data_IF_949254330791
#
_entry.id   IF_949254330791
#
_cell.length_a   1.000
_cell.length_b   1.000
_cell.length_c   1.000
_cell.angle_alpha   90.00
_cell.angle_beta   90.00
_cell.angle_gamma   90.00
#
_symmetry.space_group_name_H-M   'P 1'
#
loop_
_entity.id
_entity.type
_entity.pdbx_description
1 polymer ?
#
# COMPACT_ATOMS: atom_id res chain seq x y z
N UNK A 1 -8.49 13.06 -28.12
CA UNK A 1 -9.22 13.04 -26.80
C UNK A 1 -8.51 12.67 -25.64
N UNK A 2 -7.80 13.64 -24.88
CA UNK A 2 -7.32 13.43 -23.50
C UNK A 2 -8.33 12.58 -22.44
N UNK A 3 -8.11 11.46 -22.48
CA UNK A 3 -9.06 10.78 -21.10
C UNK A 3 -8.58 11.48 -19.86
N UNK A 4 -8.83 12.79 -19.20
CA UNK A 4 -9.20 13.16 -18.37
C UNK A 4 -9.11 11.46 -17.04
N UNK A 5 -8.24 11.13 -16.73
CA UNK A 5 -8.76 10.37 -15.37
C UNK A 5 -8.77 11.37 -14.16
N UNK A 6 -9.59 11.94 -14.06
CA UNK A 6 -9.72 12.96 -12.72
C UNK A 6 -9.95 12.11 -11.57
N UNK A 7 -9.48 12.29 -10.32
CA UNK A 7 -9.87 10.74 -9.33
C UNK A 7 -9.59 9.70 -9.37
N UNK A 8 -9.07 8.98 -10.81
CA UNK A 8 -8.53 7.73 -10.58
C UNK A 8 -6.91 7.65 -10.63
N UNK A 9 -6.27 8.69 -11.21
CA UNK A 9 -4.93 8.51 -10.84
C UNK A 9 -4.18 9.32 -10.05
N UNK A 10 -3.68 9.63 -9.33
CA UNK A 10 -3.11 10.53 -8.63
C UNK A 10 -1.35 10.55 -8.64
N UNK A 11 -0.92 11.60 -8.77
CA UNK A 11 0.34 11.86 -9.16
C UNK A 11 1.17 12.45 -7.39
N UNK A 12 1.82 11.35 -6.74
CA UNK A 12 2.95 12.41 -5.87
C UNK A 12 4.36 12.19 -6.16
N UNK A 13 5.48 13.32 -6.16
CA UNK A 13 6.75 12.87 -6.97
C UNK A 13 6.92 11.82 -7.94
N UNK A 14 7.64 10.82 -7.92
CA UNK A 14 7.06 10.20 -9.55
C UNK A 14 6.58 9.34 -9.62
N UNK A 15 5.53 8.94 -8.49
CA UNK A 15 4.90 8.09 -8.36
C UNK A 15 3.63 8.22 -9.28
N UNK A 16 2.98 7.37 -9.88
CA UNK A 16 1.37 7.49 -9.90
C UNK A 16 0.69 6.15 -9.17
N UNK A 17 -0.13 6.64 -8.44
CA UNK A 17 -1.40 6.13 -7.58
C UNK A 17 -2.80 5.74 -8.38
N UNK A 18 -3.23 4.66 -8.03
CA UNK A 18 -4.52 4.42 -8.91
C UNK A 18 -5.39 3.12 -7.80
N UNK A 19 -6.72 3.20 -7.97
CA UNK A 19 -7.75 2.17 -7.05
C UNK A 19 -8.57 1.50 -7.99
N UNK A 20 -8.75 0.51 -8.05
CA UNK A 20 -10.46 0.15 -8.42
C UNK A 20 -11.04 -0.18 -7.43
N UNK A 21 -11.08 0.28 -6.49
CA UNK A 21 -11.57 0.12 -4.84
C UNK A 21 -12.49 -1.26 -5.00
N UNK A 22 -11.82 -2.15 -5.44
CA UNK A 22 -12.42 -4.14 -4.96
C UNK A 22 -11.47 -4.38 -4.02
N UNK A 23 -12.64 -5.03 -2.67
CA UNK A 23 -12.21 -5.97 -1.69
C UNK A 23 -11.54 -7.04 -2.42
N UNK A 24 -10.36 -7.53 -2.19
CA UNK A 24 -10.05 -8.86 -2.47
C UNK A 24 -8.51 -8.98 -1.54
N UNK A 25 -8.01 -9.84 -1.40
CA UNK A 25 -7.21 -10.78 -0.47
C UNK A 25 -5.31 -9.83 -1.19
N UNK A 26 -4.80 -9.86 -0.57
CA UNK A 26 -3.18 -9.41 -0.71
C UNK A 26 -2.79 -9.81 -2.37
N UNK A 27 -3.12 -11.02 -2.47
CA UNK A 27 -2.04 -12.31 -3.25
C UNK A 27 -3.04 -11.59 -4.42
N UNK A 28 -4.56 -11.56 -4.49
CA UNK A 28 -5.18 -10.87 -5.67
C UNK A 28 -5.14 -9.34 -5.89
N UNK A 29 -4.53 -8.97 -4.73
CA UNK A 29 -4.80 -6.93 -4.77
C UNK A 29 -3.15 -6.98 -5.93
N UNK A 30 -1.87 -7.60 -5.43
CA UNK A 30 -0.96 -7.26 -6.32
C UNK A 30 -1.00 -7.69 -7.56
N UNK A 31 -1.95 -9.29 -7.61
CA UNK A 31 -1.77 -9.69 -8.87
C UNK A 31 -2.37 -8.51 -9.94
N UNK A 32 -3.36 -7.71 -8.86
CA UNK A 32 -4.47 -6.63 -10.02
C UNK A 32 -3.22 -5.47 -10.47
N UNK A 33 -2.23 -5.28 -9.36
CA UNK A 33 -1.65 -4.02 -9.66
C UNK A 33 -0.55 -5.04 -11.13
N UNK A 34 -0.35 -6.02 -10.62
CA UNK A 34 1.29 -6.59 -11.75
C UNK A 34 0.76 -6.81 -12.85
N UNK A 35 -0.66 -6.83 -13.34
CA UNK A 35 -1.47 -6.77 -14.85
C UNK A 35 -1.72 -5.67 -15.17
N UNK A 36 -1.59 -4.27 -14.81
CA UNK A 36 -1.58 -3.36 -15.22
C UNK A 36 -0.14 -2.92 -15.75
N UNK A 37 1.22 -3.15 -14.72
CA UNK A 37 2.32 -2.67 -15.40
C UNK A 37 2.86 -2.37 -13.83
N UNK A 38 1.78 -2.45 -12.56
CA UNK A 38 2.28 -1.82 -11.23
C UNK A 38 2.52 -2.34 -10.63
N UNK A 39 2.55 -2.09 -9.04
CA UNK A 39 2.69 -2.90 -7.93
C UNK A 39 2.30 -2.23 -6.49
N UNK A 40 1.83 -3.15 -5.61
CA UNK A 40 1.00 -2.74 -4.42
C UNK A 40 1.77 -0.99 -3.70
N UNK A 41 0.63 -0.04 -3.88
CA UNK A 41 1.44 1.31 -3.29
C UNK A 41 2.15 0.60 -1.78
N UNK A 42 3.35 1.58 -1.59
CA UNK A 42 4.06 1.55 -0.49
C UNK A 42 4.95 2.53 -0.12
N UNK A 43 4.48 3.34 1.05
CA UNK A 43 5.18 4.85 1.34
C UNK A 43 6.65 4.63 1.44
N UNK A 44 7.25 5.79 1.25
CA UNK A 44 8.79 5.98 1.14
C UNK A 44 9.43 7.20 1.69
N UNK A 45 8.44 7.77 2.39
CA UNK A 45 8.09 8.86 2.90
C UNK A 45 6.81 9.59 3.11
N UNK A 46 6.51 11.02 4.13
CA UNK A 46 5.55 10.74 4.95
C UNK A 46 4.37 11.40 3.27
N UNK A 47 4.77 12.02 2.57
CA UNK A 47 4.11 12.76 1.35
C UNK A 47 3.62 11.57 0.41
N UNK A 48 4.35 10.70 0.17
CA UNK A 48 3.53 9.44 -0.40
C UNK A 48 2.54 8.66 0.72
N UNK A 49 2.80 8.64 2.05
CA UNK A 49 2.04 8.30 3.02
C UNK A 49 0.32 9.04 3.05
N UNK A 50 0.51 10.11 2.89
CA UNK A 50 -0.49 11.04 2.94
C UNK A 50 -1.40 10.87 1.11
N UNK A 51 -0.67 10.61 0.61
CA UNK A 51 -1.03 10.72 -1.03
C UNK A 51 -2.05 8.73 -0.66
N UNK A 52 -1.11 8.26 -0.06
CA UNK A 52 -2.20 6.89 -0.13
C UNK A 52 -3.11 6.63 0.73
N UNK A 53 -3.13 7.74 2.25
CA UNK A 53 -4.36 7.59 2.99
C UNK A 53 -5.30 8.38 2.08
N UNK A 54 -4.98 9.16 1.32
CA UNK A 54 -6.22 9.77 0.56
C UNK A 54 -7.11 8.94 -0.55
N UNK A 55 -6.48 7.98 -1.34
CA UNK A 55 -7.19 7.52 -1.99
C UNK A 55 -7.70 6.08 -1.03
N UNK A 56 -6.90 5.71 0.22
CA UNK A 56 -7.84 4.72 1.26
C UNK A 56 -9.10 5.20 1.43
N UNK A 57 -9.28 6.56 1.91
CA UNK A 57 -9.92 7.33 2.43
C UNK A 57 -11.58 7.77 1.28
N UNK A 58 -10.99 7.47 0.20
CA UNK A 58 -11.72 8.08 -0.77
C UNK A 58 -12.53 6.78 -1.00
N UNK A 59 -12.46 5.59 -0.40
CA UNK A 59 -12.86 4.37 -0.64
C UNK A 59 -13.39 3.55 -0.02
N UNK A 60 -13.38 4.48 1.36
CA UNK A 60 -13.73 4.10 2.83
C UNK A 60 -13.38 2.69 3.50
N UNK A 61 -12.38 2.43 2.88
CA UNK A 61 -11.98 0.89 3.26
C UNK A 61 -10.30 0.72 3.34
N UNK A 62 -10.03 -0.39 4.24
CA UNK A 62 -8.50 -0.89 4.56
C UNK A 62 -7.85 -1.03 3.13
N UNK A 63 -6.58 -0.44 3.21
CA UNK A 63 -5.94 -0.95 2.04
C UNK A 63 -4.47 -1.53 2.23
N UNK A 64 -4.41 -3.06 1.77
CA UNK A 64 -2.58 -3.19 1.57
C UNK A 64 -1.98 -2.74 1.05
N UNK A 65 -0.99 -2.61 1.84
CA UNK A 65 0.49 -1.97 1.33
C UNK A 65 1.05 -2.99 0.70
N UNK A 66 2.01 -2.38 -0.04
CA UNK A 66 3.51 -3.18 -0.99
C UNK A 66 4.72 -3.75 0.26
N UNK A 67 3.96 -4.25 1.55
CA UNK A 67 4.86 -4.47 2.64
C UNK A 67 4.66 -5.85 3.09
N UNK A 68 5.83 -6.58 3.23
CA UNK A 68 5.39 -8.41 4.11
C UNK A 68 6.14 -8.59 5.13
N UNK A 69 5.62 -9.38 5.88
CA UNK A 69 6.77 -9.82 6.84
C UNK A 69 8.05 -10.34 6.26
N UNK A 70 9.06 -10.26 6.77
CA UNK A 70 10.51 -11.10 6.21
C UNK A 70 10.62 -12.27 6.57
N UNK A 71 11.44 -13.35 6.39
CA UNK A 71 11.80 -14.41 6.88
C UNK A 71 12.18 -13.96 8.38
N UNK A 72 12.79 -13.32 8.66
CA UNK A 72 13.33 -12.72 9.75
C UNK A 72 12.27 -12.59 10.71
N UNK A 73 11.84 -12.92 11.90
CA UNK A 73 10.49 -13.04 12.72
C UNK A 73 10.84 -11.21 13.30
N UNK A 74 9.64 -10.72 13.17
CA UNK A 74 9.84 -8.90 13.38
C UNK A 74 9.92 -8.29 12.42
N UNK A 75 10.77 -8.42 11.05
CA UNK A 75 11.14 -8.01 9.91
C UNK A 75 10.05 -7.87 9.38
N UNK A 76 9.43 -6.46 8.37
CA UNK A 76 9.21 -6.00 7.38
C UNK A 76 9.83 -5.63 6.29
N UNK A 77 9.03 -5.97 4.98
CA UNK A 77 10.76 -5.55 3.94
C UNK A 77 8.86 -4.98 2.85
N UNK A 78 9.40 -4.46 1.60
CA UNK A 78 9.09 -4.47 0.39
C UNK A 78 8.65 -5.21 0.07
N UNK A 79 7.45 -6.07 -1.13
CA UNK A 79 7.63 -7.16 -2.21
C UNK A 79 9.15 -7.00 -2.67
N UNK A 80 9.41 -6.08 -3.28
CA UNK A 80 10.75 -6.42 -4.08
C UNK A 80 11.95 -6.50 -3.47
N UNK A 81 11.43 -7.13 -1.99
CA UNK A 81 13.10 -7.68 -0.68
C UNK A 81 13.41 -6.32 -0.28
N UNK A 82 13.56 -5.29 -0.91
CA UNK A 82 14.44 -4.07 0.02
C UNK A 82 13.89 -3.92 1.69
N UNK A 83 14.94 -3.77 2.48
CA UNK A 83 14.27 -3.14 3.78
C UNK A 83 13.32 -2.00 3.56
N UNK A 84 12.71 -1.69 4.48
CA UNK A 84 11.73 -0.54 4.92
C UNK A 84 12.98 0.24 5.28
N UNK A 85 12.67 1.27 4.63
CA UNK A 85 13.07 2.80 4.80
C UNK A 85 11.82 3.80 5.22
N UNK A 86 10.69 3.55 5.20
CA UNK A 86 10.08 4.56 6.19
C UNK A 86 9.05 3.49 6.35
N UNK A 87 8.33 4.14 7.92
CA UNK A 87 7.49 2.98 8.62
C UNK A 87 6.32 4.32 8.97
N UNK A 88 4.83 3.60 9.12
CA UNK A 88 3.98 5.00 10.00
C UNK A 88 3.03 3.82 11.17
N UNK A 89 3.89 2.96 11.39
CA UNK A 89 2.98 2.20 12.42
C UNK A 89 1.95 2.95 13.47
N UNK A 90 0.69 2.58 13.49
CA UNK A 90 -0.12 2.73 14.53
C UNK A 90 0.41 2.87 15.74
N UNK A 91 -0.49 3.45 17.36
CA UNK A 91 0.20 3.04 18.39
C UNK A 91 -0.09 1.95 18.68
N UNK A 92 0.92 1.12 19.17
CA UNK A 92 1.54 -0.30 19.24
C UNK A 92 1.26 -1.11 18.85
N UNK A 93 1.35 -1.00 17.29
CA UNK A 93 1.89 -1.73 15.82
C UNK A 93 3.47 -1.42 16.01
N UNK A 94 4.37 -2.84 15.19
CA UNK A 94 3.55 -3.73 15.02
C UNK A 94 3.40 -4.61 16.06
N UNK A 95 2.18 -5.21 16.22
CA UNK A 95 1.58 -6.51 17.63
C UNK A 95 1.50 -7.65 17.06
N UNK A 96 1.61 -7.87 15.79
CA UNK A 96 1.60 -9.07 15.02
C UNK A 96 2.46 -10.51 15.62
N UNK A 97 1.53 -11.03 16.47
CA UNK A 97 2.18 -12.26 17.33
C UNK A 97 2.43 -13.24 16.17
N UNK A 98 3.16 -13.10 15.33
CA UNK A 98 3.86 -14.00 13.94
C UNK A 98 2.58 -14.11 13.31
N UNK A 99 1.23 -13.78 13.14
CA UNK A 99 0.41 -14.44 12.26
C UNK A 99 0.23 -13.43 11.13
N UNK A 100 -0.10 -12.54 11.28
CA UNK A 100 -0.26 -11.35 10.03
C UNK A 100 1.24 -11.00 8.97
N UNK A 101 0.80 -11.39 7.78
CA UNK A 101 1.65 -11.22 7.30
C UNK A 101 2.11 -10.23 6.46
N UNK A 102 1.00 -9.06 6.07
CA UNK A 102 1.01 -8.56 5.01
C UNK A 102 0.66 -7.07 5.68
N UNK A 103 0.89 -5.89 5.09
CA UNK A 103 0.62 -4.31 6.11
C UNK A 103 -1.01 -3.96 5.12
N UNK A 104 -1.76 -3.54 6.42
CA UNK A 104 -2.83 -2.32 6.21
C UNK A 104 -2.77 -1.33 6.85
N UNK A 105 -3.25 -0.26 6.33
CA UNK A 105 -3.57 0.91 6.13
C UNK A 105 -4.90 1.44 6.49
N UNK A 106 -4.98 1.89 7.75
CA UNK A 106 -6.39 2.02 8.26
C UNK A 106 -6.73 3.40 7.88
N UNK A 107 -8.20 3.82 8.03
CA UNK A 107 -8.92 5.18 7.79
C UNK A 107 -9.02 5.99 8.99
N UNK A 108 -8.60 5.32 10.19
CA UNK A 108 -9.47 5.55 11.52
C UNK A 108 -8.58 6.78 12.51
#
# INVERSE_FOLDING_TARGET
SVLALNGKIRKVGEKMLASNGKKVDFASALQSCEEVGGTLAAPKNEEENKAIMDVVKQHNQYAYLGIRKGDISGQFKYINGMPLNYTNWHQHEPDGQGKEKCVEMYTD
#
